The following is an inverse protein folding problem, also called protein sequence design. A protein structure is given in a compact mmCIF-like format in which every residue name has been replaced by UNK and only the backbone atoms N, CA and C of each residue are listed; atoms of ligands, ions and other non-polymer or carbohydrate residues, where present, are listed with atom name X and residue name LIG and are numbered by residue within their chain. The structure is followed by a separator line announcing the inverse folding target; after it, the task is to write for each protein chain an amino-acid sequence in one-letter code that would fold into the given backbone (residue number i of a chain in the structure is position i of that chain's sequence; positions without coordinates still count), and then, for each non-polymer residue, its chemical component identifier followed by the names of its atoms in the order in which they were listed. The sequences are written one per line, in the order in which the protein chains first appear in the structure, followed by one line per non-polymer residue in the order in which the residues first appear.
data_IF_959081063297
#
_entry.id   IF_959081063297
#
_cell.length_a   1.000
_cell.length_b   1.000
_cell.length_c   1.000
_cell.angle_alpha   90.00
_cell.angle_beta   90.00
_cell.angle_gamma   90.00
#
_symmetry.space_group_name_H-M   'P 1'
#
loop_
_entity.id
_entity.type
_entity.pdbx_description
1 polymer ?
#
# COMPACT_ATOMS: atom_id res chain seq x y z
N UNK A 1 11.40 -12.92 32.47
CA UNK A 1 10.18 -11.52 31.83
C UNK A 1 8.60 -12.08 32.79
N UNK A 2 8.98 -10.71 32.88
CA UNK A 2 7.62 -10.57 34.13
C UNK A 2 6.31 -10.67 32.99
N UNK A 3 5.17 -11.20 33.77
CA UNK A 3 3.35 -10.95 33.02
C UNK A 3 3.44 -9.78 32.65
N UNK A 4 3.56 -8.53 32.80
CA UNK A 4 3.89 -7.48 32.02
C UNK A 4 4.51 -7.46 30.70
N UNK A 5 5.68 -7.86 30.87
CA UNK A 5 6.38 -7.91 29.24
C UNK A 5 5.52 -9.21 28.33
N UNK A 6 5.16 -10.39 28.88
CA UNK A 6 4.34 -11.10 28.14
C UNK A 6 2.55 -10.36 27.25
N UNK A 7 2.38 -9.45 28.23
CA UNK A 7 1.25 -8.82 27.38
C UNK A 7 1.53 -7.37 26.77
N UNK A 8 2.49 -6.82 26.82
CA UNK A 8 2.85 -5.75 26.47
C UNK A 8 3.50 -6.73 24.91
N UNK A 9 4.27 -7.23 24.31
CA UNK A 9 4.64 -8.35 23.55
C UNK A 9 3.29 -8.55 22.16
N UNK A 10 2.09 -8.96 23.46
CA UNK A 10 0.90 -9.76 22.77
C UNK A 10 0.43 -8.46 22.01
N UNK A 11 0.15 -7.56 22.72
CA UNK A 11 -0.46 -6.16 22.10
C UNK A 11 0.65 -5.66 20.91
N UNK A 12 1.98 -5.41 21.25
CA UNK A 12 2.67 -4.74 19.58
C UNK A 12 2.68 -6.05 18.64
N UNK A 13 2.41 -7.22 18.93
CA UNK A 13 2.05 -8.67 17.60
C UNK A 13 1.02 -8.33 17.09
N UNK A 14 -0.30 -8.17 18.45
CA UNK A 14 -1.66 -8.01 17.20
C UNK A 14 -1.73 -6.55 16.12
N UNK A 15 -1.18 -5.50 17.03
CA UNK A 15 -1.10 -4.25 16.04
C UNK A 15 -0.47 -4.26 14.95
N UNK A 16 0.80 -5.27 14.85
CA UNK A 16 1.71 -5.56 13.65
C UNK A 16 0.71 -6.56 12.93
N UNK A 17 0.16 -7.26 13.55
CA UNK A 17 -0.70 -8.17 12.61
C UNK A 17 -2.12 -7.56 11.80
N UNK A 18 -2.41 -7.20 12.67
CA UNK A 18 -3.50 -6.05 12.08
C UNK A 18 -3.02 -5.05 10.74
N UNK A 19 -1.93 -4.41 11.13
CA UNK A 19 -1.84 -3.48 10.20
C UNK A 19 -1.26 -4.42 8.81
N UNK A 20 0.05 -5.25 8.58
CA UNK A 20 -0.21 -6.19 7.49
C UNK A 20 -1.18 -6.90 7.31
N UNK A 21 -2.22 -7.48 7.57
CA UNK A 21 -3.69 -8.18 7.70
C UNK A 21 -4.47 -7.09 6.66
N UNK A 22 -4.49 -5.56 7.24
CA UNK A 22 -5.14 -4.47 5.93
C UNK A 22 -4.30 -3.96 4.77
N UNK A 23 -3.45 -4.02 5.19
CA UNK A 23 -2.49 -4.28 3.84
C UNK A 23 -2.37 -5.08 2.61
N UNK A 24 -2.74 -6.30 3.34
CA UNK A 24 -2.96 -7.54 1.89
C UNK A 24 -4.03 -7.50 1.80
N UNK A 25 -5.40 -6.92 2.51
CA UNK A 25 -6.50 -6.75 2.05
C UNK A 25 -6.63 -5.96 0.98
N UNK A 26 -5.97 -4.84 1.41
CA UNK A 26 -5.89 -3.52 0.52
C UNK A 26 -5.41 -3.82 -1.01
N UNK A 27 -4.07 -4.38 -0.82
CA UNK A 27 -3.27 -4.61 -1.58
C UNK A 27 -4.85 -5.74 -2.77
N UNK A 28 -4.97 -6.50 -2.31
CA UNK A 28 -5.95 -8.01 -2.20
C UNK A 28 -7.49 -7.44 -3.31
N UNK A 29 -8.17 -6.40 -2.64
CA UNK A 29 -8.87 -5.77 -3.53
C UNK A 29 -8.97 -4.94 -4.62
N UNK A 30 -7.37 -4.31 -4.80
CA UNK A 30 -7.10 -3.36 -5.33
C UNK A 30 -6.83 -4.41 -6.92
N UNK A 31 -5.86 -5.76 -7.24
CA UNK A 31 -5.86 -6.65 -7.98
C UNK A 31 -6.94 -6.94 -8.79
N UNK A 32 -8.41 -7.14 -8.40
CA UNK A 32 -9.69 -7.18 -9.05
C UNK A 32 -10.30 -6.16 -9.67
N UNK A 33 -10.11 -4.92 -9.02
CA UNK A 33 -10.34 -3.52 -9.59
C UNK A 33 -9.59 -3.23 -10.87
N UNK A 34 -8.43 -3.13 -10.56
CA UNK A 34 -7.75 -2.68 -11.38
C UNK A 34 -8.11 -2.99 -13.15
N UNK A 35 -7.99 -4.48 -13.66
CA UNK A 35 -8.78 -4.71 -15.02
C UNK A 35 -10.34 -3.80 -15.18
N UNK A 36 -10.88 -3.86 -14.03
CA UNK A 36 -12.26 -2.92 -14.48
C UNK A 36 -12.43 -1.62 -15.09
N UNK A 37 -11.24 -0.38 -13.55
CA UNK A 37 -10.78 0.28 -14.51
C UNK A 37 -10.16 -0.16 -15.38
N UNK A 38 -9.18 -0.66 -16.15
CA UNK A 38 -8.93 -0.47 -17.40
C UNK A 38 -10.05 -0.65 -18.02
N UNK A 39 -11.21 -1.13 -18.37
CA UNK A 39 -12.12 -1.28 -19.03
C UNK A 39 -12.64 0.35 -18.83
N UNK A 40 -13.10 0.84 -17.53
CA UNK A 40 -14.03 2.12 -17.86
C UNK A 40 -12.58 3.25 -18.17
N UNK A 41 -11.63 3.24 -18.20
CA UNK A 41 -10.49 4.74 -17.99
C UNK A 41 -9.86 4.34 -19.68
N UNK A 42 -9.89 3.07 -20.35
CA UNK A 42 -9.46 3.15 -21.66
C UNK A 42 -10.24 3.46 -22.77
N UNK A 43 -10.52 3.91 -23.44
CA UNK A 43 -10.87 4.47 -24.85
C UNK A 43 -10.74 3.31 -25.78
N UNK A 44 -11.69 2.88 -26.82
CA UNK A 44 -11.94 1.60 -27.02
C UNK A 44 -10.56 1.55 -28.47
N UNK A 45 -9.96 2.59 -28.33
CA UNK A 45 -8.96 2.85 -29.02
C UNK A 45 -7.39 2.14 -28.91
N UNK A 46 -7.60 1.69 -27.79
CA UNK A 46 -6.27 1.68 -27.12
C UNK A 46 -5.32 0.29 -27.35
N UNK A 47 -4.50 -0.77 -27.80
CA UNK A 47 -4.45 -2.05 -27.57
C UNK A 47 -4.69 -2.03 -26.24
N UNK A 48 -5.01 -4.00 -26.25
CA UNK A 48 -5.23 -4.84 -25.12
C UNK A 48 -3.93 -4.99 -24.06
N UNK A 49 -2.24 -4.83 -25.20
CA UNK A 49 -0.91 -5.06 -24.70
C UNK A 49 -0.94 -4.24 -23.81
N UNK A 50 -1.11 -2.53 -24.08
CA UNK A 50 -0.61 -1.56 -23.06
C UNK A 50 -1.28 -1.65 -22.37
N UNK A 51 -2.54 -1.86 -22.05
CA UNK A 51 -3.50 -2.14 -21.09
C UNK A 51 -2.59 -2.93 -19.73
N UNK A 52 -2.24 -3.82 -20.39
CA UNK A 52 -1.55 -4.99 -19.41
C UNK A 52 -0.08 -4.47 -18.76
N UNK A 53 0.63 -3.72 -19.45
CA UNK A 53 1.67 -3.33 -19.41
C UNK A 53 1.39 -2.07 -18.15
N UNK A 54 0.79 -1.04 -18.23
CA UNK A 54 0.09 -0.15 -17.36
C UNK A 54 -0.26 -0.94 -16.17
N UNK A 55 -1.06 -1.79 -16.16
CA UNK A 55 -1.80 -2.39 -14.96
C UNK A 55 -0.31 -2.92 -14.43
N UNK A 56 0.71 -3.77 -14.97
CA UNK A 56 1.89 -4.53 -14.54
C UNK A 56 2.81 -3.29 -14.01
N UNK A 57 2.81 -2.40 -14.63
CA UNK A 57 3.90 -1.35 -14.12
C UNK A 57 2.98 -0.71 -12.39
N UNK A 58 2.04 -0.38 -12.67
CA UNK A 58 1.30 0.00 -11.22
C UNK A 58 1.22 -1.06 -10.02
N UNK A 59 1.56 -2.28 -10.33
CA UNK A 59 2.28 -3.31 -9.51
C UNK A 59 3.38 -3.32 -9.16
N UNK A 60 4.26 -3.06 -9.70
CA UNK A 60 5.91 -3.28 -9.95
C UNK A 60 6.13 -2.07 -9.47
N UNK A 61 5.32 -0.40 -9.24
CA UNK A 61 5.81 0.34 -8.53
C UNK A 61 5.82 0.40 -7.71
N UNK A 62 4.30 -0.14 -7.02
CA UNK A 62 4.18 -0.19 -5.48
C UNK A 62 5.17 -1.41 -4.81
N UNK A 63 5.81 -2.41 -5.75
CA UNK A 63 6.65 -3.42 -4.53
C UNK A 63 8.04 -3.13 -4.85
N UNK A 64 8.26 -2.10 -6.26
CA UNK A 64 9.75 -1.76 -6.18
C UNK A 64 9.58 -0.71 -5.20
N UNK A 65 8.82 0.23 -4.69
CA UNK A 65 8.76 1.25 -3.47
C UNK A 65 8.70 0.54 -2.13
N UNK A 66 8.17 -0.30 -2.24
CA UNK A 66 8.48 -1.02 -0.14
C UNK A 66 9.58 -1.86 -0.39
N UNK A 67 10.06 -2.23 -1.89
CA UNK A 67 11.53 -3.38 -1.64
C UNK A 67 12.54 -1.87 -1.32
N UNK A 68 12.66 -0.44 -1.79
CA UNK A 68 13.40 0.18 -1.45
C UNK A 68 13.69 0.73 -0.22
N UNK A 69 12.28 1.18 0.24
CA UNK A 69 11.60 1.57 1.51
C UNK A 69 11.68 1.08 2.79
N UNK A 70 11.51 -0.13 2.67
CA UNK A 70 12.14 -1.32 3.79
C UNK A 70 12.40 -1.51 5.09
N UNK A 71 13.30 -1.46 4.34
CA UNK A 71 15.05 -1.62 4.97
C UNK A 71 15.20 0.22 5.21
N UNK A 72 15.00 1.26 5.05
CA UNK A 72 14.69 2.79 5.34
C UNK A 72 13.96 2.59 6.85
N UNK A 73 12.93 2.28 6.70
CA UNK A 73 11.74 2.10 7.58
C UNK A 73 12.01 1.21 8.50
N UNK A 74 12.90 -0.35 7.87
CA UNK A 74 12.99 -0.81 9.21
C UNK A 74 14.05 -0.41 10.11
N UNK A 75 15.50 0.51 9.70
CA UNK A 75 16.36 1.42 10.10
C UNK A 75 15.85 2.01 11.40
N UNK A 76 15.11 2.72 11.16
CA UNK A 76 14.10 4.23 11.61
C UNK A 76 13.45 3.54 12.73
N UNK A 77 12.65 2.30 12.32
CA UNK A 77 11.91 1.79 13.38
C UNK A 77 12.72 1.27 14.70
N UNK A 78 14.05 0.66 14.32
CA UNK A 78 14.60 -0.08 15.41
C UNK A 78 15.73 1.50 16.04
N UNK A 79 15.62 2.37 15.75
CA UNK A 79 16.64 3.76 16.54
C UNK A 79 15.21 4.39 16.98
N UNK A 80 14.03 5.19 16.52
CA UNK A 80 13.40 5.64 17.52
C UNK A 80 12.06 4.59 18.20
N UNK A 81 12.39 3.01 18.10
CA UNK A 81 11.61 2.56 18.60
C UNK A 81 10.54 1.97 17.28
N UNK A 82 9.26 0.68 17.54
CA UNK A 82 9.10 0.38 16.97
C UNK A 82 7.20 1.04 16.61
N UNK A 83 6.95 1.29 17.96
CA UNK A 83 5.40 2.30 18.16
C UNK A 83 5.35 3.45 17.23
N UNK A 84 5.94 4.46 17.37
CA UNK A 84 5.70 5.60 16.43
C UNK A 84 5.80 5.11 14.76
N UNK A 85 6.88 4.37 14.43
CA UNK A 85 6.88 4.20 12.99
C UNK A 85 5.83 3.58 12.74
N UNK A 86 5.23 2.31 13.06
CA UNK A 86 3.65 1.82 12.80
C UNK A 86 2.96 2.48 12.88
N UNK A 87 2.44 3.63 13.88
CA UNK A 87 1.43 4.81 13.66
C UNK A 87 1.99 5.97 12.21
N UNK A 88 2.69 6.14 11.92
CA UNK A 88 3.34 6.85 10.96
C UNK A 88 2.84 6.41 9.27
N UNK A 89 3.10 4.89 10.04
CA UNK A 89 3.18 4.19 8.83
C UNK A 89 1.40 4.21 8.49
N UNK A 90 1.03 3.66 9.52
CA UNK A 90 -0.83 3.33 9.57
C UNK A 90 -1.47 4.81 8.60
N UNK A 91 -1.39 5.77 9.32
CA UNK A 91 -1.44 7.00 9.09
C UNK A 91 -1.33 7.53 7.93
N UNK A 92 -0.20 7.34 7.04
CA UNK A 92 0.28 7.30 5.49
C UNK A 92 -0.43 6.25 5.13
N UNK A 93 -0.58 5.35 5.01
CA UNK A 93 -1.84 3.76 4.59
C UNK A 93 -3.07 4.15 4.47
N UNK A 94 -3.58 5.20 5.47
CA UNK A 94 -4.52 5.53 5.37
C UNK A 94 -5.05 7.02 4.21
N UNK A 95 -3.64 7.89 4.14
CA UNK A 95 -3.85 8.69 3.21
C UNK A 95 -4.12 8.37 1.73
N UNK A 96 -2.94 7.63 1.56
CA UNK A 96 -2.67 6.56 0.35
C UNK A 96 -3.89 6.20 -0.08
N UNK A 97 -4.31 4.99 0.43
CA UNK A 97 -6.11 4.26 0.31
C UNK A 97 -6.81 5.31 0.12
N UNK A 98 -6.94 6.76 0.82
CA UNK A 98 -7.89 7.41 0.21
C UNK A 98 -7.20 8.08 -1.26
N UNK A 99 -6.69 8.43 -1.18
CA UNK A 99 -6.13 9.08 -2.63
C UNK A 99 -6.46 8.38 -3.70
N UNK A 100 -6.37 6.97 -3.28
CA UNK A 100 -6.51 6.17 -4.35
C UNK A 100 -8.15 5.92 -4.34
N UNK A 101 -8.68 5.82 -3.83
CA UNK A 101 -10.35 5.95 -3.84
C UNK A 101 -10.63 7.26 -4.53
N UNK A 102 -9.64 8.81 -4.24
CA UNK A 102 -10.11 9.42 -5.03
C UNK A 102 -9.93 9.76 -6.17
N UNK A 103 -8.74 8.99 -6.38
CA UNK A 103 -8.14 8.61 -8.31
C UNK A 103 -9.14 8.17 -8.71
N UNK A 104 -9.68 6.78 -8.51
CA UNK A 104 -10.43 6.41 -8.84
C UNK A 104 -11.68 6.76 -9.34
N UNK A 105 -12.41 7.71 -8.55
CA UNK A 105 -13.40 9.02 -8.60
C UNK A 105 -13.10 9.27 -9.86
N UNK A 106 -12.05 10.51 -10.04
CA UNK A 106 -11.46 11.40 -10.88
C UNK A 106 -10.70 10.51 -12.07
N UNK A 107 -11.01 9.44 -12.49
CA UNK A 107 -10.86 8.02 -13.58
C UNK A 107 -9.25 8.86 -13.97
N UNK A 108 -8.39 8.87 -13.07
CA UNK A 108 -7.29 9.84 -13.62
C UNK A 108 -5.80 8.27 -13.14
N UNK A 109 -5.46 7.90 -14.27
CA UNK A 109 -3.97 6.70 -14.30
C UNK A 109 -3.37 7.45 -13.19
N UNK A 110 -2.60 8.64 -13.77
CA UNK A 110 -1.49 9.25 -12.95
C UNK A 110 -1.67 9.07 -11.56
N UNK A 111 -2.91 10.02 -11.49
CA UNK A 111 -3.15 9.98 -9.71
C UNK A 111 -3.06 8.44 -8.98
N UNK A 112 -3.68 7.26 -9.46
CA UNK A 112 -3.62 6.09 -9.18
C UNK A 112 -1.95 5.65 -9.23
N UNK A 113 -0.69 6.05 -9.78
CA UNK A 113 0.22 5.64 -10.22
C UNK A 113 0.75 6.09 -8.50
N UNK A 114 0.19 7.81 -8.78
CA UNK A 114 0.95 8.92 -7.18
C UNK A 114 0.31 7.86 -5.99
N UNK A 115 -1.16 7.43 -5.87
CA UNK A 115 -1.24 7.08 -4.64
C UNK A 115 -0.39 5.60 -4.35
N UNK A 116 -0.21 4.76 -5.38
CA UNK A 116 0.30 3.87 -5.10
C UNK A 116 1.68 3.16 -4.91
N UNK A 117 2.75 4.74 -5.34
CA UNK A 117 3.97 4.93 -4.93
C UNK A 117 4.27 5.31 -3.86
N UNK A 118 2.84 6.53 -3.33
CA UNK A 118 3.14 6.38 -2.10
C UNK A 118 2.48 5.53 -0.90
N UNK A 119 1.99 4.66 -0.85
CA UNK A 119 1.29 3.46 -0.62
C UNK A 119 2.50 2.22 -0.40
N UNK A 120 3.44 2.39 -1.65
CA UNK A 120 4.58 1.64 -1.16
C UNK A 120 5.82 2.13 -0.35
N UNK A 121 5.49 3.72 0.16
CA UNK A 121 6.78 4.08 0.77
C UNK A 121 6.58 3.84 2.23
#
# INVERSE_FOLDING_TARGET
MSTMEKAARKKALWVVFLTVFIDLLGFGLVLPLLPIYAKEFTSPDIDPGMIGLQLGLLMASFSAMQFIFAPFWGRISDRIGRRPVIMVGLAGSVGFYALFGWATVQKSLTLLFVARIGAGI
#
